data_IF_001441688818
#
_entry.id   IF_001441688818
#
_cell.length_a   1.000
_cell.length_b   1.000
_cell.length_c   1.000
_cell.angle_alpha   90.00
_cell.angle_beta   90.00
_cell.angle_gamma   90.00
#
_symmetry.space_group_name_H-M   'P 1'
#
loop_
_entity.id
_entity.type
_entity.pdbx_description
1 polymer ?
#
# COMPACT_ATOMS: atom_id res chain seq x y z
N UNK A 1 -55.16 3.91 26.36
CA UNK A 1 -54.05 4.97 25.41
C UNK A 1 -53.42 3.85 24.16
N UNK A 2 -54.07 4.02 23.16
CA UNK A 2 -53.34 3.44 21.82
C UNK A 2 -51.95 4.38 21.56
N UNK A 3 -50.40 3.96 21.84
CA UNK A 3 -49.60 4.38 21.24
C UNK A 3 -49.13 4.30 20.09
N UNK A 4 -49.46 5.14 18.87
CA UNK A 4 -48.82 5.36 17.22
C UNK A 4 -47.79 4.90 17.23
N UNK A 5 -47.48 4.12 16.75
CA UNK A 5 -45.81 3.57 16.15
C UNK A 5 -45.51 4.72 15.06
N UNK A 6 -44.55 5.45 14.56
CA UNK A 6 -43.90 6.30 13.56
C UNK A 6 -42.87 5.37 12.85
N UNK A 7 -43.41 5.01 11.57
CA UNK A 7 -42.24 4.09 10.84
C UNK A 7 -40.63 5.03 10.46
N UNK A 8 -39.84 4.35 10.81
CA UNK A 8 -38.16 4.72 10.70
C UNK A 8 -38.28 4.73 9.44
N UNK A 9 -37.52 6.30 8.93
CA UNK A 9 -37.14 6.60 7.79
C UNK A 9 -36.26 4.90 6.86
N UNK A 10 -36.95 4.60 6.19
CA UNK A 10 -36.34 3.35 5.08
C UNK A 10 -34.81 3.79 4.20
N UNK A 11 -34.13 3.83 5.15
CA UNK A 11 -32.34 3.74 4.54
C UNK A 11 -32.50 2.89 2.84
N UNK A 12 -32.70 3.40 1.95
CA UNK A 12 -32.54 2.60 0.69
C UNK A 12 -31.37 2.43 0.46
N UNK A 13 -30.86 1.17 0.26
CA UNK A 13 -29.76 0.74 -0.03
C UNK A 13 -29.47 1.21 -1.79
N UNK A 14 -27.82 1.86 -1.81
CA UNK A 14 -27.44 2.16 -3.00
C UNK A 14 -27.80 1.12 -4.10
N UNK A 15 -27.91 1.11 -5.27
CA UNK A 15 -27.93 0.43 -6.36
C UNK A 15 -26.78 0.00 -6.62
N UNK A 16 -25.58 -0.77 -7.44
CA UNK A 16 -24.59 -0.99 -7.43
C UNK A 16 -24.24 0.20 -8.84
N UNK A 17 -25.28 0.85 -9.56
CA UNK A 17 -24.84 1.93 -10.46
C UNK A 17 -25.04 2.78 -9.51
N UNK A 18 -25.58 2.94 -8.89
CA UNK A 18 -25.17 4.42 -7.93
C UNK A 18 -23.87 4.84 -7.38
N UNK A 19 -23.53 3.27 -6.58
CA UNK A 19 -21.91 2.90 -6.07
C UNK A 19 -20.91 3.65 -7.35
N UNK A 20 -21.27 2.81 -8.36
CA UNK A 20 -20.26 2.86 -9.55
C UNK A 20 -20.45 4.30 -9.72
N UNK A 21 -21.77 5.16 -10.33
CA UNK A 21 -21.68 6.43 -10.64
C UNK A 21 -20.79 7.31 -9.80
N UNK A 22 -21.39 7.46 -8.40
CA UNK A 22 -20.18 8.11 -7.43
C UNK A 22 -19.21 7.90 -7.33
N UNK A 23 -18.23 6.33 -7.44
CA UNK A 23 -16.87 6.29 -7.58
C UNK A 23 -16.44 6.75 -8.74
N UNK A 24 -17.16 6.88 -10.03
CA UNK A 24 -16.41 7.53 -11.28
C UNK A 24 -16.31 9.34 -11.26
N UNK A 25 -17.39 9.77 -10.51
CA UNK A 25 -17.29 10.71 -10.15
C UNK A 25 -16.70 11.50 -9.17
N UNK A 26 -15.96 11.02 -7.97
CA UNK A 26 -14.82 10.99 -7.37
C UNK A 26 -13.62 10.57 -7.61
N UNK A 27 -13.13 9.90 -9.09
CA UNK A 27 -11.88 9.66 -10.07
C UNK A 27 -11.57 10.96 -10.35
N UNK A 28 -13.13 11.29 -11.34
CA UNK A 28 -13.09 12.80 -11.52
C UNK A 28 -12.37 13.76 -11.47
N UNK A 29 -13.36 13.93 -10.26
CA UNK A 29 -12.45 15.44 -9.34
C UNK A 29 -11.12 15.56 -8.66
N UNK A 30 -10.86 13.94 -9.19
CA UNK A 30 -8.49 13.85 -8.01
C UNK A 30 -8.26 14.16 -9.32
N UNK A 31 -8.72 13.84 -10.85
CA UNK A 31 -8.40 13.99 -11.80
C UNK A 31 -7.94 15.60 -11.90
N UNK A 32 -9.25 16.14 -12.01
CA UNK A 32 -9.10 17.64 -11.93
C UNK A 32 -8.52 18.54 -10.57
N UNK A 33 -8.49 17.79 -9.29
CA UNK A 33 -7.08 18.02 -8.67
C UNK A 33 -6.12 17.83 -9.21
N UNK A 34 -5.34 16.73 -9.41
CA UNK A 34 -3.88 16.86 -9.52
C UNK A 34 -3.35 17.11 -10.88
N UNK A 35 -4.35 17.79 -11.90
CA UNK A 35 -3.79 18.98 -12.76
C UNK A 35 -3.92 20.21 -12.12
N UNK A 36 -4.44 20.37 -11.14
CA UNK A 36 -4.30 22.13 -10.85
C UNK A 36 -2.86 22.06 -9.67
N UNK A 37 -2.89 20.80 -9.21
CA UNK A 37 -1.81 21.14 -8.26
C UNK A 37 -0.31 20.85 -9.37
N UNK A 38 -0.69 20.07 -10.25
CA UNK A 38 0.50 20.18 -11.64
C UNK A 38 0.84 21.11 -11.90
N UNK A 39 -0.37 22.12 -12.40
CA UNK A 39 0.04 23.70 -12.66
C UNK A 39 0.37 24.63 -11.89
N UNK A 40 0.17 24.33 -11.06
CA UNK A 40 0.54 25.40 -9.91
C UNK A 40 2.39 24.90 -9.39
N UNK A 41 2.75 23.78 -9.66
CA UNK A 41 4.24 23.30 -9.32
C UNK A 41 4.73 24.04 -10.17
N UNK A 42 4.49 23.75 -11.60
CA UNK A 42 5.57 24.07 -12.85
C UNK A 42 5.01 25.61 -12.84
N UNK A 43 4.28 26.44 -12.71
CA UNK A 43 4.16 27.33 -12.66
C UNK A 43 5.22 28.21 -11.38
N UNK A 44 5.40 27.80 -10.04
CA UNK A 44 6.34 27.98 -9.40
C UNK A 44 7.40 27.62 -9.21
N UNK A 45 7.66 27.27 -10.14
CA UNK A 45 9.22 26.57 -10.95
C UNK A 45 9.52 27.00 -11.61
N UNK A 46 9.10 27.44 -12.72
CA UNK A 46 9.25 28.81 -13.75
C UNK A 46 9.57 30.04 -12.64
N UNK A 47 8.78 30.57 -11.99
CA UNK A 47 8.92 31.62 -11.41
C UNK A 47 10.18 31.89 -10.29
N UNK A 48 10.59 30.79 -9.53
CA UNK A 48 12.11 30.51 -8.94
C UNK A 48 13.01 30.35 -10.27
N UNK A 49 12.92 30.16 -11.34
CA UNK A 49 14.39 30.31 -12.10
C UNK A 49 14.35 31.65 -13.17
N UNK A 50 12.95 32.27 -13.31
CA UNK A 50 13.40 33.73 -13.63
C UNK A 50 13.85 34.79 -13.06
N UNK A 51 13.91 34.25 -12.14
CA UNK A 51 14.68 35.11 -10.91
C UNK A 51 16.02 35.17 -10.14
N UNK A 52 16.30 33.33 -11.05
CA UNK A 52 17.93 33.06 -10.46
C UNK A 52 18.62 33.71 -11.68
N UNK A 53 17.98 34.72 -12.77
CA UNK A 53 18.94 34.96 -14.02
C UNK A 53 19.06 36.40 -13.74
N UNK A 54 18.50 37.31 -12.81
CA UNK A 54 18.91 39.00 -12.63
C UNK A 54 20.55 39.20 -11.66
N UNK A 55 21.64 38.46 -12.30
CA UNK A 55 22.93 38.46 -11.76
C UNK A 55 23.32 40.28 -11.85
N UNK A 56 23.79 41.08 -10.76
CA UNK A 56 24.97 41.81 -10.89
C UNK A 56 26.63 41.62 -10.72
N UNK A 57 26.70 42.28 -11.98
CA UNK A 57 28.06 42.26 -12.24
C UNK A 57 28.72 43.31 -10.98
N UNK A 58 30.39 42.11 -10.61
CA UNK A 58 31.39 42.93 -9.62
C UNK A 58 32.36 42.50 -9.74
N UNK A 59 33.57 41.82 -10.03
CA UNK A 59 34.80 42.22 -10.35
C UNK A 59 35.70 41.13 -9.29
N UNK A 60 36.72 40.83 -9.94
CA UNK A 60 38.21 40.24 -10.09
C UNK A 60 38.66 40.11 -8.54
N UNK A 61 39.24 38.70 -8.55
CA UNK A 61 40.24 38.47 -7.64
C UNK A 61 41.01 37.28 -8.24
N UNK A 62 42.09 37.21 -8.54
CA UNK A 62 42.85 35.75 -9.50
C UNK A 62 43.44 35.18 -8.00
N UNK A 63 43.69 33.92 -7.81
CA UNK A 63 44.67 32.99 -7.28
C UNK A 63 45.10 31.22 -8.40
N UNK A 64 45.61 31.79 -8.30
CA UNK A 64 46.33 30.27 -9.38
C UNK A 64 46.53 29.67 -8.19
N UNK A 65 46.99 28.07 -8.73
CA UNK A 65 47.47 26.92 -8.17
C UNK A 65 47.50 25.72 -9.12
N UNK A 66 48.50 25.30 -9.53
CA UNK A 66 48.92 24.38 -10.57
C UNK A 66 48.53 23.09 -11.00
N UNK A 67 48.51 22.65 -12.06
CA UNK A 67 48.06 21.16 -12.70
C UNK A 67 49.31 20.39 -11.98
N UNK A 68 48.80 19.00 -11.41
CA UNK A 68 49.85 17.87 -12.05
C UNK A 68 48.69 17.01 -12.54
N UNK A 69 49.36 16.60 -14.07
CA UNK A 69 49.62 15.71 -14.95
C UNK A 69 49.07 13.90 -14.26
N UNK A 70 48.56 13.06 -15.16
CA UNK A 70 48.90 11.47 -15.51
C UNK A 70 47.45 11.32 -16.62
N UNK A 71 48.22 11.23 -17.89
CA UNK A 71 46.97 10.36 -19.06
C UNK A 71 47.56 8.87 -19.31
N UNK A 72 47.18 7.98 -19.86
CA UNK A 72 45.71 7.25 -20.28
C UNK A 72 46.07 6.00 -20.21
N UNK A 73 45.09 4.75 -19.65
CA UNK A 73 45.46 3.53 -21.03
C UNK A 73 43.97 2.87 -21.84
N UNK A 74 44.30 2.87 -22.63
CA UNK A 74 43.90 2.49 -23.45
C UNK A 74 42.74 1.43 -23.62
N UNK A 75 41.63 0.75 -24.55
CA UNK A 75 41.61 0.12 -25.24
C UNK A 75 40.97 -1.22 -25.23
N UNK A 76 39.92 -1.47 -26.12
CA UNK A 76 39.43 -2.41 -26.29
C UNK A 76 38.58 -3.98 -25.67
N UNK A 77 37.05 -4.24 -26.65
CA UNK A 77 36.95 -5.03 -27.88
C UNK A 77 35.17 -4.35 -27.59
N UNK A 78 35.02 -4.19 -29.23
CA UNK A 78 33.71 -4.47 -29.66
C UNK A 78 33.66 -5.66 -30.08
N UNK A 79 32.13 -5.93 -29.03
CA UNK A 79 31.56 -7.43 -29.70
C UNK A 79 30.52 -7.09 -30.63
N UNK A 80 30.33 -7.75 -31.55
CA UNK A 80 29.97 -7.76 -32.91
C UNK A 80 28.27 -7.75 -32.57
N UNK A 81 27.28 -7.13 -32.91
CA UNK A 81 25.75 -7.21 -33.26
C UNK A 81 25.45 -8.08 -34.11
N UNK A 82 25.43 -9.21 -33.83
CA UNK A 82 24.84 -9.67 -34.94
C UNK A 82 22.87 -9.33 -35.06
N UNK A 83 22.74 -9.23 -36.06
CA UNK A 83 21.42 -9.01 -37.17
C UNK A 83 20.39 -10.10 -36.18
N UNK A 84 19.65 -10.25 -35.62
CA UNK A 84 18.19 -10.85 -35.36
C UNK A 84 17.22 -10.63 -36.34
N UNK A 85 16.82 -11.55 -37.26
CA UNK A 85 15.66 -11.06 -38.40
C UNK A 85 14.31 -10.78 -37.99
N UNK A 86 13.95 -9.93 -38.43
CA UNK A 86 12.47 -9.28 -37.84
C UNK A 86 11.96 -10.29 -38.69
N UNK A 87 10.76 -11.51 -37.77
CA UNK A 87 10.06 -11.95 -38.62
C UNK A 87 9.27 -12.86 -36.85
N UNK A 88 8.44 -11.83 -36.49
CA UNK A 88 7.33 -12.68 -35.54
C UNK A 88 6.80 -11.07 -34.69
N UNK A 89 6.25 -10.34 -35.38
CA UNK A 89 5.53 -9.27 -35.16
C UNK A 89 4.08 -9.89 -34.50
N UNK A 90 4.04 -11.08 -33.11
CA UNK A 90 2.50 -11.20 -32.46
C UNK A 90 2.06 -10.04 -32.09
N UNK A 91 0.72 -10.40 -33.20
CA UNK A 91 -0.01 -9.10 -32.64
C UNK A 91 -0.81 -8.78 -30.97
N UNK A 92 0.19 -8.47 -30.37
CA UNK A 92 0.08 -8.18 -28.92
C UNK A 92 -0.98 -6.95 -28.91
N UNK A 93 -2.01 -7.80 -28.41
CA UNK A 93 -3.15 -6.68 -27.69
C UNK A 93 -3.03 -5.42 -27.19
N UNK A 94 -3.50 -4.37 -27.43
CA UNK A 94 -2.92 -3.07 -26.26
C UNK A 94 -2.71 -3.27 -24.93
N UNK A 95 -1.67 -2.95 -24.57
CA UNK A 95 -1.12 -3.15 -23.13
C UNK A 95 -2.18 -2.40 -22.43
N UNK A 96 -2.80 -2.76 -21.01
CA UNK A 96 -3.57 -2.84 -20.69
C UNK A 96 -2.47 -1.71 -19.49
N UNK A 97 -3.51 -0.91 -18.59
CA UNK A 97 -2.60 -0.19 -17.60
C UNK A 97 -1.54 -0.92 -16.60
N UNK A 98 -1.71 -1.86 -16.73
CA UNK A 98 -0.34 -3.09 -15.47
C UNK A 98 0.15 -4.02 -16.36
N UNK A 99 0.14 -3.60 -17.93
CA UNK A 99 0.91 -4.63 -18.51
C UNK A 99 0.95 -6.16 -18.71
N UNK A 100 -0.52 -6.77 -18.24
CA UNK A 100 -0.70 -8.12 -18.08
C UNK A 100 -1.35 -8.61 -19.10
N UNK A 101 -0.61 -9.35 -19.13
CA UNK A 101 -2.09 -10.32 -20.02
C UNK A 101 -2.95 -10.86 -19.62
N UNK A 102 -3.88 -11.68 -19.75
CA UNK A 102 -4.96 -11.87 -19.39
C UNK A 102 -4.61 -13.43 -18.51
N UNK A 103 -4.04 -14.04 -18.79
CA UNK A 103 -3.22 -15.42 -18.33
C UNK A 103 -2.40 -15.03 -17.10
N UNK A 104 -1.55 -13.98 -17.01
CA UNK A 104 -0.91 -13.27 -15.85
C UNK A 104 -1.85 -13.09 -14.96
N UNK A 105 -2.84 -12.25 -15.58
CA UNK A 105 -4.00 -11.82 -13.89
C UNK A 105 -4.92 -12.86 -14.27
N UNK A 106 -5.02 -13.78 -14.56
CA UNK A 106 -5.93 -14.91 -14.00
C UNK A 106 -4.94 -15.53 -12.85
N UNK A 107 -3.90 -15.81 -13.08
CA UNK A 107 -3.17 -16.07 -12.37
C UNK A 107 -2.76 -15.80 -11.09
N UNK A 108 -2.61 -14.35 -11.32
CA UNK A 108 -2.41 -13.24 -9.91
C UNK A 108 -3.82 -13.57 -9.29
N UNK A 109 -5.40 -13.56 -9.78
CA UNK A 109 -6.40 -13.61 -9.18
C UNK A 109 -6.75 -14.97 -8.55
N UNK A 110 -5.83 -16.26 -8.78
CA UNK A 110 -5.98 -17.28 -8.24
C UNK A 110 -4.94 -17.90 -7.59
N UNK A 111 -3.98 -16.83 -7.38
CA UNK A 111 -3.06 -16.51 -6.48
C UNK A 111 -3.71 -16.59 -4.70
N UNK A 112 -3.45 -17.25 -3.64
CA UNK A 112 -4.23 -17.55 -2.25
C UNK A 112 -3.08 -16.30 -1.07
N UNK A 113 -2.11 -15.75 -1.94
CA UNK A 113 -1.53 -14.59 -1.33
C UNK A 113 -2.06 -13.24 -1.72
N UNK A 114 -3.03 -12.98 -2.99
CA UNK A 114 -3.81 -12.05 -3.27
C UNK A 114 -5.29 -12.07 -2.57
N UNK A 115 -5.45 -12.44 -2.10
CA UNK A 115 -6.80 -13.03 -1.49
C UNK A 115 -7.25 -11.25 -0.99
N UNK A 116 -8.16 -10.76 -1.41
CA UNK A 116 -8.73 -9.60 -0.68
C UNK A 116 -9.71 -9.62 0.74
N UNK A 117 -8.80 -9.47 1.48
CA UNK A 117 -9.88 -9.17 2.79
C UNK A 117 -10.10 -7.77 3.05
N UNK A 118 -11.27 -7.22 3.13
CA UNK A 118 -11.26 -6.16 3.69
C UNK A 118 -13.36 -5.72 4.04
N UNK A 119 -13.74 -4.11 4.26
CA UNK A 119 -15.19 -4.12 4.54
C UNK A 119 -16.30 -4.77 3.95
N UNK A 120 -16.11 -4.79 2.18
CA UNK A 120 -17.24 -6.10 1.60
C UNK A 120 -16.33 -7.46 1.05
N UNK A 121 -15.16 -7.98 1.56
CA UNK A 121 -14.83 -9.15 1.42
C UNK A 121 -14.94 -9.72 2.38
N UNK A 122 -15.21 -10.48 3.19
CA UNK A 122 -15.10 -12.00 3.51
C UNK A 122 -14.15 -12.85 3.76
N UNK A 123 -13.18 -12.85 4.68
CA UNK A 123 -12.44 -14.24 4.41
C UNK A 123 -13.01 -15.33 4.49
N UNK A 124 -13.24 -15.97 3.41
CA UNK A 124 -13.56 -17.94 3.14
C UNK A 124 -13.40 -18.79 3.94
N UNK A 125 -14.55 -19.24 5.25
CA UNK A 125 -14.12 -20.08 5.76
C UNK A 125 -13.35 -21.24 5.10
N UNK A 126 -13.30 -21.41 4.45
CA UNK A 126 -12.45 -22.62 3.17
C UNK A 126 -11.16 -22.49 3.13
N UNK A 127 -10.66 -20.58 4.15
CA UNK A 127 -9.37 -20.29 3.61
C UNK A 127 -8.46 -21.09 5.13
N UNK A 128 -7.19 -21.91 4.50
CA UNK A 128 -6.75 -22.63 5.23
C UNK A 128 -5.27 -22.28 4.80
N UNK A 129 -4.44 -22.48 5.87
CA UNK A 129 -3.28 -21.78 5.99
C UNK A 129 -2.39 -22.28 7.17
N UNK A 130 -0.89 -22.82 7.00
CA UNK A 130 -0.14 -23.16 8.38
C UNK A 130 0.63 -21.66 9.01
N UNK A 131 0.83 -21.80 10.19
CA UNK A 131 1.28 -20.76 10.92
C UNK A 131 2.28 -21.14 10.86
N UNK A 132 3.42 -20.06 11.32
CA UNK A 132 4.64 -20.13 12.10
C UNK A 132 5.03 -18.69 12.63
N UNK A 133 5.60 -19.10 13.86
CA UNK A 133 5.91 -17.74 15.19
C UNK A 133 7.15 -17.00 14.82
N UNK A 134 7.00 -16.10 14.38
CA UNK A 134 7.95 -15.20 14.25
C UNK A 134 7.74 -13.56 14.56
N UNK A 135 7.07 -13.43 15.65
CA UNK A 135 7.27 -12.17 16.19
C UNK A 135 9.04 -12.22 17.12
N UNK A 136 8.75 -10.60 17.40
CA UNK A 136 9.86 -10.00 18.34
C UNK A 136 8.88 -10.25 19.99
N UNK A 137 9.78 -10.15 20.89
CA UNK A 137 9.58 -10.19 22.02
C UNK A 137 8.42 -9.23 22.67
N UNK A 138 8.16 -8.12 21.91
CA UNK A 138 6.53 -7.27 22.15
C UNK A 138 5.86 -7.55 21.29
N UNK A 139 5.56 -8.25 21.00
CA UNK A 139 4.45 -8.91 19.53
C UNK A 139 3.41 -9.97 20.63
N UNK A 140 2.21 -9.22 20.54
CA UNK A 140 1.18 -9.70 20.97
C UNK A 140 0.44 -11.09 20.05
N UNK A 141 0.44 -10.92 19.23
CA UNK A 141 0.17 -12.46 18.32
C UNK A 141 1.38 -12.43 17.45
N UNK A 142 2.38 -13.22 17.61
CA UNK A 142 3.58 -13.16 17.04
C UNK A 142 3.59 -14.34 15.45
N UNK A 143 2.54 -15.02 14.97
CA UNK A 143 2.26 -15.88 14.24
C UNK A 143 1.74 -15.07 12.78
N UNK A 144 2.62 -15.60 12.05
CA UNK A 144 1.84 -15.24 10.46
C UNK A 144 1.83 -16.74 10.00
N UNK A 145 0.95 -16.58 8.40
CA UNK A 145 1.43 -17.23 7.53
C UNK A 145 3.16 -17.82 7.63
N UNK A 146 3.30 -19.05 6.90
CA UNK A 146 4.75 -19.76 7.44
C UNK A 146 5.45 -19.01 6.40
N UNK A 147 4.77 -18.73 5.14
CA UNK A 147 5.61 -18.09 3.69
C UNK A 147 5.62 -16.22 3.88
N UNK A 148 4.62 -15.89 4.89
CA UNK A 148 4.64 -14.29 5.26
C UNK A 148 5.50 -14.25 6.51
N UNK A 149 5.94 -15.62 7.38
CA UNK A 149 6.84 -15.16 8.56
C UNK A 149 8.39 -15.14 8.10
N UNK A 150 8.80 -16.23 7.17
CA UNK A 150 9.93 -16.50 6.59
C UNK A 150 10.53 -15.07 5.69
N UNK A 151 9.75 -14.26 5.04
CA UNK A 151 9.39 -13.58 4.35
C UNK A 151 9.87 -12.06 5.87
N UNK A 152 9.36 -11.59 6.84
CA UNK A 152 9.16 -11.17 7.80
C UNK A 152 10.86 -11.31 8.36
N UNK A 153 11.38 -12.35 8.79
CA UNK A 153 12.57 -12.32 9.19
C UNK A 153 13.67 -12.22 8.58
N UNK A 154 13.34 -12.10 7.01
CA UNK A 154 14.57 -12.13 6.51
C UNK A 154 14.61 -10.46 5.96
N UNK A 155 13.25 -9.84 5.98
CA UNK A 155 13.05 -8.33 6.10
C UNK A 155 13.86 -7.70 7.48
N UNK A 156 13.83 -8.60 8.41
CA UNK A 156 14.11 -7.98 9.81
C UNK A 156 15.53 -7.92 9.69
N UNK A 157 15.99 -9.34 9.77
CA UNK A 157 17.52 -9.00 9.27
C UNK A 157 18.00 -8.48 8.81
N UNK A 158 17.70 -8.09 7.28
CA UNK A 158 18.13 -6.89 6.09
C UNK A 158 18.16 -5.60 6.78
N UNK A 159 16.54 -5.16 7.32
CA UNK A 159 17.01 -3.88 8.33
C UNK A 159 17.82 -3.68 9.51
N UNK A 160 18.07 -5.25 9.83
CA UNK A 160 19.22 -4.77 11.44
C UNK A 160 20.74 -4.95 10.57
N UNK A 161 20.84 -5.51 9.28
CA UNK A 161 22.44 -5.35 8.41
C UNK A 161 22.46 -3.27 8.38
N UNK A 162 21.14 -2.66 8.01
CA UNK A 162 21.40 -1.25 7.83
C UNK A 162 20.90 -0.75 9.23
N UNK A 163 21.17 -1.19 10.29
CA UNK A 163 20.99 -0.62 11.59
C UNK A 163 19.51 -0.14 11.99
N UNK A 164 19.00 -0.69 11.59
CA UNK A 164 17.26 -0.37 11.79
C UNK A 164 17.03 -1.78 11.84
N UNK A 165 16.18 -1.17 13.26
CA UNK A 165 15.02 -2.11 13.80
C UNK A 165 13.74 -1.85 13.79
N UNK A 166 13.40 -3.38 13.01
CA UNK A 166 11.83 -3.52 13.14
C UNK A 166 11.22 -4.46 13.48
N UNK A 167 10.06 -4.21 14.68
CA UNK A 167 9.60 -5.16 15.16
C UNK A 167 8.27 -5.56 14.76
N UNK A 168 7.47 -6.68 14.70
CA UNK A 168 6.64 -7.16 14.75
C UNK A 168 5.30 -7.16 16.15
N UNK A 169 4.40 -6.31 16.00
CA UNK A 169 3.57 -5.77 17.33
C UNK A 169 2.61 -6.90 17.37
N UNK A 170 1.73 -7.21 16.27
CA UNK A 170 0.68 -7.89 16.08
C UNK A 170 0.70 -8.38 14.69
N UNK A 171 0.76 -10.00 14.75
CA UNK A 171 0.84 -10.58 13.11
C UNK A 171 -0.98 -11.00 13.25
N UNK A 172 -1.15 -12.65 13.08
CA UNK A 172 -2.29 -13.44 12.93
C UNK A 172 -3.40 -12.71 14.38
N UNK A 173 -4.40 -12.98 13.70
CA UNK A 173 -5.39 -12.65 14.50
C UNK A 173 -6.44 -13.83 14.87
N UNK A 174 -6.82 -14.90 15.42
CA UNK A 174 -8.16 -15.21 15.14
C UNK A 174 -9.55 -14.21 15.08
N UNK A 175 -10.74 -15.08 14.48
CA UNK A 175 -11.87 -14.47 14.24
C UNK A 175 -12.30 -13.91 15.55
N UNK A 176 -12.44 -14.83 16.62
CA UNK A 176 -12.60 -14.27 17.80
C UNK A 176 -11.73 -13.21 18.79
N UNK A 177 -10.19 -13.54 18.22
CA UNK A 177 -9.83 -12.25 18.79
C UNK A 177 -10.21 -11.28 18.41
N UNK A 178 -10.36 -10.67 16.92
CA UNK A 178 -10.93 -9.80 15.86
C UNK A 178 -12.31 -9.21 17.00
N UNK A 179 -13.02 -10.50 17.38
CA UNK A 179 -14.35 -9.74 17.43
C UNK A 179 -14.19 -9.14 19.22
N UNK A 180 -13.40 -9.60 19.83
CA UNK A 180 -13.16 -8.59 20.93
C UNK A 180 -12.09 -7.25 20.81
N UNK A 181 -11.38 -7.14 20.31
CA UNK A 181 -10.92 -5.89 19.37
C UNK A 181 -12.24 -4.76 19.16
N UNK A 182 -12.73 -5.25 17.84
CA UNK A 182 -13.69 -4.73 17.30
C UNK A 182 -14.98 -4.38 18.21
N UNK A 183 -15.45 -5.11 19.24
CA UNK A 183 -16.63 -4.62 20.36
C UNK A 183 -15.62 -3.90 21.28
N UNK A 184 -14.01 -3.76 21.83
CA UNK A 184 -13.37 -3.01 22.53
C UNK A 184 -13.50 -1.73 22.17
N UNK A 185 -13.12 -1.45 20.31
CA UNK A 185 -13.28 -0.42 19.89
C UNK A 185 -15.05 0.32 19.86
N UNK A 186 -15.83 -0.36 19.42
CA UNK A 186 -16.83 0.29 19.68
C UNK A 186 -17.30 1.06 20.80
N UNK A 187 -17.19 -0.22 21.78
CA UNK A 187 -17.77 0.28 23.14
C UNK A 187 -16.82 1.59 23.50
N UNK A 188 -15.84 1.82 23.27
CA UNK A 188 -14.98 3.26 23.01
C UNK A 188 -15.75 4.47 22.37
N UNK A 189 -16.06 3.90 21.18
CA UNK A 189 -16.88 5.03 20.97
C UNK A 189 -18.28 5.18 21.42
N UNK A 190 -18.89 4.29 21.80
CA UNK A 190 -20.39 3.91 22.72
C UNK A 190 -19.77 5.22 24.19
N UNK A 191 -18.95 5.09 24.79
CA UNK A 191 -18.45 5.70 25.63
C UNK A 191 -18.27 7.28 25.66
N UNK A 192 -17.83 7.22 24.57
CA UNK A 192 -17.92 8.93 23.36
C UNK A 192 -19.23 9.68 23.68
N UNK A 193 -20.40 8.89 23.81
CA UNK A 193 -21.60 9.48 23.55
C UNK A 193 -22.68 9.23 21.99
N UNK A 194 -21.55 8.29 21.20
CA UNK A 194 -21.95 8.15 19.76
C UNK A 194 -23.45 7.01 19.78
N UNK A 195 -24.09 6.94 19.19
CA UNK A 195 -25.10 5.73 19.30
C UNK A 195 -24.75 4.59 18.48
N UNK A 196 -25.02 3.37 18.44
CA UNK A 196 -24.75 1.99 18.28
C UNK A 196 -23.95 1.68 16.95
N UNK A 197 -25.10 2.45 16.06
CA UNK A 197 -24.74 2.22 14.42
C UNK A 197 -23.54 3.26 14.05
N UNK A 198 -23.45 4.61 14.58
CA UNK A 198 -22.64 5.22 14.30
C UNK A 198 -21.07 4.93 15.25
N UNK A 199 -21.24 4.33 16.12
CA UNK A 199 -19.92 3.55 17.12
C UNK A 199 -19.75 2.89 16.20
N UNK A 200 -20.00 1.59 15.94
CA UNK A 200 -19.62 0.37 14.62
C UNK A 200 -19.10 1.02 13.62
N UNK A 201 -19.46 1.81 12.82
CA UNK A 201 -19.08 2.65 11.65
C UNK A 201 -17.59 3.14 11.71
N UNK A 202 -17.33 3.88 13.13
CA UNK A 202 -16.20 4.33 13.56
C UNK A 202 -15.28 3.53 14.05
N UNK A 203 -15.54 2.05 14.83
CA UNK A 203 -14.15 1.65 15.41
C UNK A 203 -14.17 0.90 13.94
N UNK A 204 -15.24 0.49 12.84
CA UNK A 204 -14.99 -0.25 11.39
C UNK A 204 -13.93 0.68 10.55
N UNK A 205 -13.68 1.60 10.48
CA UNK A 205 -12.74 2.61 9.93
C UNK A 205 -11.44 2.44 10.56
N UNK A 206 -11.20 1.91 11.70
CA UNK A 206 -10.20 1.53 12.58
C UNK A 206 -9.49 0.11 12.68
N UNK A 207 -10.46 -0.73 13.14
CA UNK A 207 -10.55 -2.25 13.33
C UNK A 207 -11.48 -3.00 12.67
N UNK A 208 -11.27 -3.06 11.41
CA UNK A 208 -12.40 -4.70 10.78
C UNK A 208 -12.89 -5.37 11.31
N UNK A 209 -14.22 -5.55 10.97
CA UNK A 209 -15.17 -6.71 11.61
C UNK A 209 -14.25 -7.68 11.75
N UNK A 210 -14.87 -8.95 12.27
CA UNK A 210 -14.25 -10.41 12.20
C UNK A 210 -14.83 -10.90 10.85
N UNK A 211 -13.63 -11.75 10.70
CA UNK A 211 -13.70 -12.35 9.58
C UNK A 211 -13.55 -11.14 8.53
N UNK A 212 -13.40 -10.15 8.20
CA UNK A 212 -13.38 -8.76 7.57
C UNK A 212 -11.69 -8.55 7.72
N UNK A 213 -10.87 -8.74 8.40
CA UNK A 213 -10.00 -8.17 9.06
C UNK A 213 -8.15 -9.63 7.99
N UNK A 214 -7.43 -8.58 7.25
CA UNK A 214 -6.46 -9.15 6.83
C UNK A 214 -5.53 -10.12 7.77
N UNK A 215 -5.52 -9.48 9.03
CA UNK A 215 -4.88 -10.59 10.10
C UNK A 215 -5.38 -11.61 10.44
N UNK A 216 -6.65 -12.12 10.21
CA UNK A 216 -7.86 -13.40 10.47
C UNK A 216 -6.81 -14.38 8.61
N UNK A 217 -6.29 -13.49 7.91
CA UNK A 217 -6.08 -14.76 6.76
C UNK A 217 -4.21 -14.95 6.94
N UNK A 218 -3.59 -14.49 8.27
CA UNK A 218 -2.16 -14.23 8.65
C UNK A 218 -1.23 -13.58 7.14
N UNK A 219 -1.84 -12.91 7.19
CA UNK A 219 -0.65 -12.23 5.56
C UNK A 219 -0.24 -10.17 6.23
N UNK A 220 -1.31 -10.02 6.96
CA UNK A 220 -0.99 -9.01 7.98
C UNK A 220 -0.21 -9.02 8.82
N UNK A 221 0.47 -7.66 8.66
CA UNK A 221 1.50 -7.65 10.40
C UNK A 221 1.87 -6.04 10.03
N UNK A 222 1.10 -5.97 11.88
CA UNK A 222 1.38 -4.05 12.02
C UNK A 222 2.77 -4.27 12.71
N UNK A 223 3.78 -3.20 12.12
CA UNK A 223 4.95 -3.31 12.80
C UNK A 223 5.42 -1.71 13.04
N UNK A 224 6.18 -1.67 13.74
CA UNK A 224 6.84 -0.53 14.96
C UNK A 224 8.01 -0.85 15.22
N UNK A 225 8.87 0.50 15.87
CA UNK A 225 10.52 0.01 16.03
C UNK A 225 10.69 0.76 17.46
N UNK A 226 11.50 0.54 18.29
CA UNK A 226 11.96 1.43 19.03
C UNK A 226 12.06 2.59 19.55
N UNK A 227 12.28 3.42 17.63
CA UNK A 227 11.78 4.59 18.13
C UNK A 227 10.23 5.20 18.27
N UNK A 228 9.10 4.49 17.73
CA UNK A 228 8.30 4.29 18.20
C UNK A 228 7.22 3.07 18.87
N UNK A 229 6.93 3.18 19.56
CA UNK A 229 6.09 1.44 20.39
C UNK A 229 4.96 1.60 19.73
N UNK A 230 4.03 2.67 19.54
CA UNK A 230 2.28 3.05 19.56
C UNK A 230 2.36 2.40 18.04
N UNK A 231 0.51 2.28 17.26
CA UNK A 231 0.31 1.78 16.37
C UNK A 231 -0.39 3.18 16.27
N UNK A 232 0.05 4.29 15.70
CA UNK A 232 -0.41 5.86 15.11
C UNK A 232 0.63 6.09 14.29
N UNK A 233 0.12 7.55 13.74
CA UNK A 233 0.37 8.09 12.37
C UNK A 233 2.10 8.47 12.85
N UNK A 234 2.10 8.40 13.75
CA UNK A 234 3.65 9.00 14.29
C UNK A 234 5.28 7.72 14.47
N UNK A 235 4.55 6.47 13.81
CA UNK A 235 5.59 5.60 13.00
C UNK A 235 5.80 6.20 11.99
N UNK A 236 5.39 6.89 10.96
CA UNK A 236 5.74 7.68 9.74
C UNK A 236 7.14 8.24 9.89
N UNK A 237 7.22 8.84 11.50
CA UNK A 237 8.43 9.50 11.20
C UNK A 237 9.93 8.83 11.66
N UNK A 238 9.98 7.65 12.12
CA UNK A 238 11.31 6.80 12.02
C UNK A 238 11.57 6.55 11.12
N UNK A 239 13.32 5.80 11.41
CA UNK A 239 13.63 5.64 10.45
C UNK A 239 13.25 4.41 9.63
N UNK A 240 12.75 3.04 10.62
CA UNK A 240 11.90 2.04 10.41
C UNK A 240 11.13 2.41 9.17
N UNK A 241 10.23 3.01 9.65
CA UNK A 241 8.98 3.61 8.32
C UNK A 241 9.40 3.76 7.02
N UNK A 242 10.52 4.60 6.76
CA UNK A 242 11.18 4.95 6.07
C UNK A 242 12.03 4.06 5.30
N UNK A 243 12.70 3.24 5.89
CA UNK A 243 13.25 1.99 5.69
C UNK A 243 12.22 0.49 4.95
N UNK A 244 11.51 0.70 5.55
CA UNK A 244 10.63 -0.25 5.00
C UNK A 244 9.46 0.71 3.85
N UNK A 245 9.08 1.66 3.43
CA UNK A 245 8.79 2.18 2.33
C UNK A 245 10.00 1.56 1.40
N UNK A 246 11.00 2.14 1.10
CA UNK A 246 12.13 1.77 0.15
C UNK A 246 12.27 0.17 -0.49
N UNK A 247 12.53 -0.99 0.93
CA UNK A 247 12.62 -2.18 1.02
C UNK A 247 11.77 -3.60 1.29
N UNK A 248 10.26 -2.84 2.00
CA UNK A 248 9.88 -3.68 2.15
C UNK A 248 9.00 -4.85 1.19
N UNK A 249 8.61 -3.94 0.14
CA UNK A 249 8.60 -4.66 -1.48
C UNK A 249 9.66 -5.70 -1.58
N UNK A 250 10.86 -5.60 -1.61
CA UNK A 250 11.94 -6.96 -1.82
C UNK A 250 11.40 -8.00 -0.89
N UNK A 251 11.27 -7.77 -0.09
CA UNK A 251 10.93 -9.32 0.76
C UNK A 251 8.93 -9.44 0.88
N UNK A 252 8.12 -8.70 -0.54
CA UNK A 252 6.93 -8.92 -0.44
C UNK A 252 5.76 -8.34 0.13
N UNK A 253 6.57 -7.67 0.82
CA UNK A 253 5.22 -6.62 1.84
C UNK A 253 5.07 -5.21 1.21
N UNK A 254 3.21 -4.30 0.96
CA UNK A 254 3.14 -3.55 0.21
C UNK A 254 2.93 -2.93 1.80
N UNK A 255 2.67 -1.54 2.02
CA UNK A 255 1.97 -0.79 3.02
C UNK A 255 0.45 -0.67 2.06
N UNK A 256 0.05 -1.13 3.04
CA UNK A 256 -1.55 -1.47 2.98
C UNK A 256 -2.88 -0.55 3.09
N UNK A 257 -2.56 0.32 3.53
CA UNK A 257 -3.40 1.94 3.81
C UNK A 257 -2.74 3.07 3.62
N UNK A 258 -2.07 3.24 3.16
CA UNK A 258 -1.12 4.64 2.20
C UNK A 258 -2.00 5.46 2.44
N UNK A 259 -1.33 7.13 2.92
CA UNK A 259 -2.40 8.28 2.76
C UNK A 259 -2.95 8.59 1.22
N UNK A 260 -3.95 8.81 1.30
CA UNK A 260 -5.25 9.05 0.08
C UNK A 260 -5.84 7.86 -0.47
N UNK A 261 -5.90 7.07 -0.23
CA UNK A 261 -6.20 5.71 -0.38
C UNK A 261 -7.58 5.31 0.76
N UNK A 262 -7.78 6.20 1.39
CA UNK A 262 -8.90 5.90 2.58
C UNK A 262 -10.72 5.68 1.85
N UNK A 263 -10.93 6.45 1.31
CA UNK A 263 -11.87 6.30 0.04
C UNK A 263 -12.30 4.78 -0.08
N UNK A 264 -11.03 4.45 -0.90
CA UNK A 264 -10.62 2.85 -1.71
C UNK A 264 -10.96 1.62 -0.84
N UNK A 265 -9.89 2.50 0.24
CA UNK A 265 -9.32 1.11 2.05
C UNK A 265 -10.90 1.15 2.12
N UNK A 266 -11.42 2.29 2.80
CA UNK A 266 -12.54 2.31 3.95
C UNK A 266 -11.87 2.02 5.52
N UNK A 267 -10.22 2.27 5.42
CA UNK A 267 -9.70 2.44 6.33
C UNK A 267 -8.85 3.36 6.85
N UNK A 268 -8.53 4.32 7.78
CA UNK A 268 -8.19 5.36 7.82
C UNK A 268 -6.26 5.01 7.61
N UNK A 269 -5.42 5.88 7.27
CA UNK A 269 -4.15 5.95 6.59
C UNK A 269 -3.27 4.99 8.20
N UNK A 270 -2.29 3.85 7.99
CA UNK A 270 -1.71 3.32 8.73
C UNK A 270 -0.46 2.84 8.70
N UNK A 271 0.28 3.93 8.95
CA UNK A 271 1.93 3.53 8.34
C UNK A 271 2.41 2.22 8.72
N UNK A 272 2.29 2.10 10.03
CA UNK A 272 2.03 0.54 10.62
C UNK A 272 2.12 -1.23 9.89
N UNK A 273 0.94 -0.72 9.25
CA UNK A 273 0.21 -2.10 8.65
C UNK A 273 0.48 -2.73 7.58
N UNK A 274 1.08 -3.83 7.35
CA UNK A 274 1.71 -4.04 5.85
C UNK A 274 1.23 -5.31 6.22
N UNK A 275 1.17 -5.50 4.46
CA UNK A 275 0.39 -6.69 3.24
C UNK A 275 1.45 -7.65 3.22
N UNK A 276 1.34 -8.90 3.36
CA UNK A 276 2.38 -10.05 2.72
C UNK A 276 1.35 -10.13 1.38
N UNK A 277 2.26 -10.31 -0.13
CA UNK A 277 1.66 -10.55 -1.52
C UNK A 277 2.72 -11.48 -2.22
N UNK A 278 3.43 -11.14 -1.57
CA UNK A 278 4.60 -12.31 -2.45
C UNK A 278 5.40 -11.42 -3.14
N UNK A 279 7.08 -11.60 -3.41
CA UNK A 279 8.07 -10.11 -4.21
C UNK A 279 7.64 -10.09 -5.05
N UNK A 280 6.80 -10.44 -6.28
CA UNK A 280 6.55 -10.42 -7.52
C UNK A 280 5.41 -9.49 -7.54
N UNK A 281 4.37 -9.41 -6.66
CA UNK A 281 2.97 -9.26 -6.76
C UNK A 281 3.70 -7.70 -5.98
N UNK A 282 4.23 -7.47 -4.80
CA UNK A 282 4.29 -6.30 -4.38
C UNK A 282 5.16 -5.28 -5.13
N UNK A 283 6.56 -5.70 -6.37
CA UNK A 283 6.78 -5.12 -6.98
C UNK A 283 5.76 -4.66 -7.78
N UNK A 284 4.91 -5.07 -8.55
CA UNK A 284 3.68 -4.76 -9.76
C UNK A 284 2.58 -3.87 -9.15
N UNK A 285 2.42 -4.05 -7.63
CA UNK A 285 1.34 -2.93 -6.86
C UNK A 285 2.17 -1.88 -6.63
N UNK A 286 3.52 -2.06 -6.46
CA UNK A 286 4.26 -0.61 -6.00
C UNK A 286 4.90 0.42 -7.13
N UNK A 287 4.56 -0.40 -8.59
CA UNK A 287 5.09 -0.06 -9.91
C UNK A 287 3.67 0.84 -10.53
N UNK A 288 2.61 -0.19 -10.02
CA UNK A 288 1.55 0.79 -10.36
C UNK A 288 0.88 2.00 -9.62
N UNK A 289 1.34 2.23 -8.56
CA UNK A 289 0.69 3.38 -7.69
C UNK A 289 -0.52 3.00 -7.24
N UNK A 290 -1.10 1.64 -7.37
CA UNK A 290 -2.78 1.68 -6.86
C UNK A 290 -2.52 1.16 -5.27
N UNK A 291 -3.73 1.40 -4.60
CA UNK A 291 -3.87 0.65 -3.54
C UNK A 291 -4.13 -0.78 -4.08
N UNK A 292 -4.23 -1.66 -3.23
CA UNK A 292 -4.54 -2.90 -3.28
C UNK A 292 -6.05 -3.06 -3.73
N UNK A 293 -6.92 -2.56 -3.33
CA UNK A 293 -7.90 -2.86 -3.93
C UNK A 293 -8.38 -2.66 -4.97
N UNK A 294 -7.82 -1.66 -5.68
CA UNK A 294 -7.79 -0.46 -6.83
C UNK A 294 -6.46 -1.69 -7.87
N UNK A 295 -5.92 -1.98 -7.19
CA UNK A 295 -4.85 -3.23 -8.01
C UNK A 295 -5.72 -4.57 -8.40
N UNK A 296 -6.48 -5.05 -7.05
CA UNK A 296 -7.41 -6.26 -7.49
C UNK A 296 -8.07 -6.14 -8.42
N UNK A 297 -9.14 -5.00 -8.40
CA UNK A 297 -9.76 -4.76 -9.33
C UNK A 297 -9.93 -4.75 -10.63
N UNK A 298 -8.71 -3.99 -10.95
CA UNK A 298 -8.03 -4.14 -12.27
C UNK A 298 -7.23 -5.10 -12.98
N UNK A 299 -6.65 -6.03 -12.24
CA UNK A 299 -6.23 -7.54 -12.50
C UNK A 299 -7.85 -8.41 -12.60
N UNK A 300 -8.91 -8.09 -11.72
CA UNK A 300 -10.41 -9.09 -12.48
C UNK A 300 -10.83 -8.51 -13.76
N UNK A 301 -10.39 -7.22 -13.96
CA UNK A 301 -11.25 -6.54 -15.46
C UNK A 301 -10.32 -7.40 -16.46
N UNK A 302 -8.75 -7.43 -16.14
CA UNK A 302 -7.92 -7.68 -17.50
C UNK A 302 -7.99 -9.67 -17.19
N UNK A 303 -8.82 -10.33 -16.72
CA UNK A 303 -8.61 -11.53 -16.53
C UNK A 303 -9.77 -11.95 -17.28
N UNK A 304 -11.39 -10.74 -17.41
CA UNK A 304 -12.41 -11.31 -18.08
C UNK A 304 -12.52 -10.96 -19.30
N UNK A 305 -11.46 -9.99 -19.60
CA UNK A 305 -11.47 -9.38 -21.21
C UNK A 305 -11.09 -10.67 -22.10
N UNK A 306 -10.05 -11.58 -21.06
CA UNK A 306 -9.08 -13.03 -22.05
C UNK A 306 -9.95 -14.14 -21.95
#
# INVERSE_FOLDING_TARGET
MRQSYSPTPNHRRLTRAEVRRRRRNRALRRIAGAVLVVCVTVGAVSFVLTRRNAVPSASAASASFSASSAAPVESSSVASFSTVSSSDVENSAPANALGLTAAEAQAIQNDPLMILVNHTNQMPESYTFDTKECGSSTAVNKTLQTVACDAFLALQKAAAADGVTVWMQSGYRSVAYQTKLYERKTQYYRDKGYDEVTAREKAAAIVNPPGYSEHNCGLAADLNSPEHTGLDEGFENTAAFRWLCVHAGEYGFILRYPKGAEDQTEITYEPWHWRYVGVENAARINASGLCFEDYIAAVQQIAAEG
#
